data_IF_705010395057
#
_entry.id   IF_705010395057
#
_cell.length_a   1.000
_cell.length_b   1.000
_cell.length_c   1.000
_cell.angle_alpha   90.00
_cell.angle_beta   90.00
_cell.angle_gamma   90.00
#
_symmetry.space_group_name_H-M   'P 1'
#
loop_
_entity.id
_entity.type
_entity.pdbx_description
1 polymer ?
#
# COMPACT_ATOMS: atom_id res chain seq x y z
N UNK A 1 2.05 -11.71 -12.87
CA UNK A 1 2.70 -10.88 -13.09
C UNK A 1 1.92 -10.41 -11.25
N UNK A 2 2.50 -9.27 -10.65
CA UNK A 2 2.14 -8.87 -9.10
C UNK A 2 1.86 -7.81 -9.18
N UNK A 3 0.50 -6.77 -8.19
CA UNK A 3 -0.06 -5.67 -8.83
C UNK A 3 0.08 -5.24 -6.83
N UNK A 4 0.41 -4.18 -6.68
CA UNK A 4 0.16 -3.39 -4.56
C UNK A 4 -0.64 -2.94 -4.73
N UNK A 5 -1.16 -2.35 -4.01
CA UNK A 5 -1.39 -1.49 -3.00
C UNK A 5 -2.08 -1.51 -1.46
N UNK A 6 -2.04 -0.16 -1.30
CA UNK A 6 -1.11 -0.27 0.41
C UNK A 6 -2.06 1.12 0.75
N UNK A 7 -3.70 0.79 1.55
CA UNK A 7 -4.59 1.87 2.34
C UNK A 7 -3.85 2.16 3.10
N UNK A 8 -3.76 3.38 3.39
CA UNK A 8 -3.93 4.18 4.91
C UNK A 8 -2.84 5.16 4.58
N UNK A 9 -2.56 5.55 3.48
CA UNK A 9 -1.14 6.75 2.93
C UNK A 9 -1.88 8.21 3.72
N UNK A 10 -2.99 8.06 4.11
CA UNK A 10 -3.55 9.65 4.84
C UNK A 10 -3.66 9.04 6.23
N UNK A 11 -3.70 8.34 6.99
CA UNK A 11 -3.76 7.52 8.18
C UNK A 11 -2.99 8.57 9.07
N UNK A 12 -3.67 8.97 10.22
CA UNK A 12 -2.95 9.54 10.89
C UNK A 12 -1.98 8.95 11.90
N UNK A 13 -0.90 9.19 13.01
CA UNK A 13 -0.14 8.23 13.22
C UNK A 13 -0.85 7.77 14.79
N UNK A 14 -0.79 6.88 15.39
CA UNK A 14 -0.81 6.66 16.69
C UNK A 14 -2.82 6.35 16.56
N UNK A 15 -3.21 6.62 15.68
CA UNK A 15 -4.90 6.07 15.29
C UNK A 15 -5.19 4.96 14.92
N UNK A 16 -5.92 3.72 15.76
CA UNK A 16 -6.90 2.90 14.98
C UNK A 16 -7.74 3.06 13.60
N UNK A 17 -7.66 2.78 13.03
CA UNK A 17 -8.44 2.92 11.66
C UNK A 17 -9.25 1.78 11.52
N UNK A 18 -10.04 1.49 12.16
CA UNK A 18 -11.42 0.05 12.28
C UNK A 18 -10.93 -1.32 12.72
N UNK A 19 -10.05 -1.58 11.98
CA UNK A 19 -9.19 -2.93 11.79
C UNK A 19 -8.30 -3.08 12.74
N UNK A 20 -8.39 -4.20 14.13
CA UNK A 20 -7.79 -3.83 15.49
C UNK A 20 -5.93 -4.03 14.46
N UNK A 21 -5.25 -3.98 13.86
CA UNK A 21 -3.81 -4.04 12.96
C UNK A 21 -3.89 -3.20 12.18
N UNK A 22 -4.65 -2.12 11.91
CA UNK A 22 -4.68 -0.82 11.22
C UNK A 22 -4.33 0.39 12.39
N UNK A 23 -3.21 -0.16 12.22
CA UNK A 23 -2.50 1.56 13.60
C UNK A 23 -1.13 1.61 12.88
N UNK A 24 -0.60 2.74 12.49
CA UNK A 24 0.84 2.78 12.61
C UNK A 24 1.77 3.42 13.93
N UNK A 25 1.98 1.60 13.89
CA UNK A 25 3.08 2.19 15.36
C UNK A 25 4.30 2.86 15.50
N UNK A 26 5.24 2.55 14.14
CA UNK A 26 6.18 3.65 14.23
C UNK A 26 6.72 2.74 12.42
N UNK A 27 8.00 3.73 12.48
CA UNK A 27 9.04 2.82 11.48
C UNK A 27 8.65 2.90 9.98
N UNK A 28 8.57 0.90 9.71
CA UNK A 28 7.98 0.16 8.27
C UNK A 28 6.60 0.50 8.47
N UNK A 29 5.88 0.66 9.41
CA UNK A 29 4.68 0.32 9.27
C UNK A 29 3.42 1.32 8.86
N UNK A 30 3.85 2.51 8.40
CA UNK A 30 3.34 3.77 7.33
C UNK A 30 3.51 3.01 6.02
N UNK A 31 2.49 3.14 5.45
CA UNK A 31 1.52 2.90 3.85
C UNK A 31 2.94 3.69 2.99
N UNK A 32 3.23 4.67 2.70
CA UNK A 32 4.78 4.78 2.22
C UNK A 32 5.96 3.79 2.39
N UNK A 33 6.42 3.44 3.33
CA UNK A 33 7.24 2.62 3.67
C UNK A 33 6.99 0.98 2.82
N UNK A 34 5.80 0.72 2.74
CA UNK A 34 5.33 -0.32 2.19
C UNK A 34 5.66 -0.44 0.93
N UNK A 35 5.08 0.59 0.22
CA UNK A 35 5.06 0.84 -1.32
C UNK A 35 6.12 1.42 -1.74
N UNK A 36 7.21 1.65 -1.27
CA UNK A 36 8.72 1.59 -1.33
C UNK A 36 9.48 0.13 -1.62
N UNK A 37 8.95 -0.35 -0.47
CA UNK A 37 9.63 -1.91 -0.10
C UNK A 37 9.35 -2.79 -1.42
N UNK A 38 7.50 -2.80 -1.73
CA UNK A 38 7.24 -3.29 -2.90
C UNK A 38 7.80 -3.26 -4.41
N UNK A 39 8.33 -1.15 -4.35
CA UNK A 39 8.18 -0.96 -5.56
C UNK A 39 10.17 -1.34 -5.71
N UNK A 40 10.52 -2.02 -4.65
CA UNK A 40 12.19 -2.13 -4.57
C UNK A 40 12.41 -3.27 -4.77
N UNK A 41 11.13 -4.71 -4.40
CA UNK A 41 11.19 -5.95 -5.13
C UNK A 41 10.67 -6.49 -6.17
N UNK A 42 10.32 -5.45 -6.72
CA UNK A 42 9.78 -5.34 -8.27
C UNK A 42 8.31 -5.24 -8.31
N UNK A 43 7.78 -5.41 -7.65
CA UNK A 43 6.36 -5.59 -7.73
C UNK A 43 5.52 -4.22 -7.71
N UNK A 44 5.16 -4.07 -8.99
CA UNK A 44 4.25 -2.41 -9.32
C UNK A 44 3.37 -2.12 -8.51
N UNK A 45 3.08 -1.36 -7.68
CA UNK A 45 2.37 -0.39 -6.93
C UNK A 45 1.28 0.90 -7.75
N UNK A 46 0.48 0.79 -7.05
CA UNK A 46 -0.34 1.50 -7.59
C UNK A 46 -0.84 2.30 -6.19
N UNK A 47 -1.27 3.86 -6.00
CA UNK A 47 -1.69 4.90 -5.21
C UNK A 47 -3.61 5.00 -5.35
N UNK A 48 -3.94 4.56 -6.21
CA UNK A 48 -5.25 4.48 -6.21
C UNK A 48 -5.58 2.63 -6.66
N UNK A 49 -6.49 2.49 -5.55
CA UNK A 49 -7.18 1.20 -5.73
C UNK A 49 -8.13 1.01 -6.76
N UNK A 50 -8.85 1.88 -7.46
CA UNK A 50 -9.59 1.86 -8.83
C UNK A 50 -8.54 1.32 -9.93
N UNK A 51 -7.08 1.91 -10.12
CA UNK A 51 -6.42 2.11 -11.23
C UNK A 51 -6.19 0.32 -11.03
N UNK A 52 -6.05 -0.73 -10.54
CA UNK A 52 -5.37 -2.31 -10.03
C UNK A 52 -5.72 -2.76 -10.86
N UNK A 53 -7.58 -2.93 -11.52
CA UNK A 53 -7.45 -3.91 -12.48
C UNK A 53 -6.50 -3.39 -13.78
N UNK A 54 -6.90 -2.03 -13.83
CA UNK A 54 -6.03 -1.67 -15.13
C UNK A 54 -4.59 -1.40 -15.07
N UNK A 55 -3.58 -1.58 -14.05
CA UNK A 55 -2.47 -2.07 -14.17
C UNK A 55 -1.96 -3.93 -14.16
N UNK A 56 -2.96 -4.09 -13.52
CA UNK A 56 -2.73 -5.84 -13.54
C UNK A 56 -2.68 -6.30 -15.20
N UNK A 57 -3.86 -5.77 -15.79
CA UNK A 57 -4.19 -6.23 -17.33
C UNK A 57 -2.88 -5.93 -18.19
N UNK A 58 -2.42 -4.51 -18.14
CA UNK A 58 -1.40 -4.05 -18.59
C UNK A 58 0.00 -5.05 -18.44
N UNK A 59 0.05 -5.69 -17.50
CA UNK A 59 1.28 -6.80 -17.55
C UNK A 59 0.85 -7.91 -17.76
N UNK A 60 -0.23 -8.26 -18.32
CA UNK A 60 -0.39 -9.87 -18.84
C UNK A 60 0.06 -9.44 -20.54
#
# INVERSE_FOLDING_TARGET
PVVGFIAGVTAPPGKRMGHAGALISGGADTAQAKLEIMEACGIKVTKNPSEMGRLLKAML
#
